data_IF_196773187518
#
_entry.id   IF_196773187518
#
_cell.length_a   1.000
_cell.length_b   1.000
_cell.length_c   1.000
_cell.angle_alpha   90.00
_cell.angle_beta   90.00
_cell.angle_gamma   90.00
#
_symmetry.space_group_name_H-M   'P 1'
#
loop_
_entity.id
_entity.type
_entity.pdbx_description
1 polymer ?
#
# COMPACT_ATOMS: atom_id res chain seq x y z
N UNK A 1 -23.78 -14.05 6.13
CA UNK A 1 -22.42 -15.35 6.36
C UNK A 1 -21.04 -14.10 6.55
N UNK A 2 -21.06 -13.83 7.61
CA UNK A 2 -19.92 -12.87 8.14
C UNK A 2 -18.62 -13.34 8.53
N UNK A 3 -17.83 -13.80 7.44
CA UNK A 3 -16.19 -14.45 7.67
C UNK A 3 -15.52 -13.35 8.36
N UNK A 4 -15.78 -12.19 9.13
CA UNK A 4 -14.79 -11.44 9.64
C UNK A 4 -13.34 -12.12 10.25
N UNK A 5 -12.56 -13.47 10.08
CA UNK A 5 -11.37 -13.67 10.56
C UNK A 5 -10.60 -12.49 11.22
N UNK A 6 -11.06 -12.19 12.06
CA UNK A 6 -9.66 -11.09 13.05
C UNK A 6 -8.39 -11.45 13.08
N UNK A 7 -7.84 -11.61 12.31
CA UNK A 7 -6.44 -11.87 12.12
C UNK A 7 -5.90 -10.81 12.58
N UNK A 8 -5.02 -10.56 13.63
CA UNK A 8 -4.37 -9.34 13.50
C UNK A 8 -3.20 -8.98 12.45
N UNK A 9 -3.70 -7.69 12.14
CA UNK A 9 -2.48 -7.30 10.99
C UNK A 9 -1.45 -7.23 12.04
N UNK A 10 0.06 -7.81 10.91
CA UNK A 10 1.47 -7.44 11.73
C UNK A 10 1.96 -6.62 11.23
N UNK A 11 2.36 -5.45 11.87
CA UNK A 11 3.54 -4.28 11.08
C UNK A 11 4.67 -4.65 10.93
N UNK A 12 5.45 -4.31 9.79
CA UNK A 12 6.31 -4.77 9.13
C UNK A 12 6.87 -3.24 8.90
N UNK A 13 8.27 -2.60 9.72
CA UNK A 13 8.74 -1.50 9.13
C UNK A 13 10.33 -2.22 7.87
N UNK A 14 9.75 -1.81 6.59
CA UNK A 14 10.30 -1.97 5.44
C UNK A 14 11.80 -0.76 5.59
N UNK A 15 12.64 -1.74 6.06
CA UNK A 15 14.49 -1.35 6.03
C UNK A 15 14.54 -2.38 4.68
N UNK A 16 15.51 -1.62 3.83
CA UNK A 16 16.20 -2.45 2.27
C UNK A 16 15.24 -2.64 1.78
N UNK A 17 15.46 -4.55 0.94
CA UNK A 17 14.53 -4.78 0.43
C UNK A 17 13.41 -6.03 1.34
N UNK A 18 12.20 -5.50 1.06
CA UNK A 18 10.95 -6.86 1.66
C UNK A 18 10.90 -7.18 0.90
N UNK A 19 11.27 -8.74 0.73
CA UNK A 19 10.52 -9.96 -0.17
C UNK A 19 10.64 -11.11 0.73
N UNK A 20 10.95 -10.85 2.09
CA UNK A 20 10.74 -12.50 2.57
C UNK A 20 9.85 -11.99 3.69
N UNK A 21 8.56 -12.82 3.90
CA UNK A 21 7.60 -12.86 4.68
C UNK A 21 7.75 -13.50 6.45
N UNK A 22 7.44 -11.97 7.09
CA UNK A 22 8.34 -12.82 8.37
C UNK A 22 7.58 -13.53 9.28
N UNK A 23 6.11 -14.05 8.69
CA UNK A 23 5.50 -15.58 8.83
C UNK A 23 5.54 -17.01 8.68
N UNK A 24 6.50 -16.82 7.45
CA UNK A 24 6.21 -18.29 7.08
C UNK A 24 7.69 -18.79 6.12
N UNK A 25 8.64 -17.21 6.16
CA UNK A 25 9.99 -17.51 5.35
C UNK A 25 9.65 -17.04 3.77
N UNK A 26 8.61 -17.10 3.37
CA UNK A 26 8.56 -17.32 2.04
C UNK A 26 9.47 -16.29 1.21
N UNK A 27 10.13 -15.76 0.36
CA UNK A 27 11.41 -14.92 -0.52
C UNK A 27 11.12 -14.83 -1.70
N UNK A 28 9.99 -15.07 -2.46
CA UNK A 28 9.29 -14.51 -3.52
C UNK A 28 8.65 -12.87 -3.85
N UNK A 29 8.48 -11.92 -2.33
CA UNK A 29 7.86 -11.10 -2.19
C UNK A 29 6.47 -10.79 -1.76
N UNK A 30 5.66 -9.96 -2.38
CA UNK A 30 4.56 -10.23 -1.82
C UNK A 30 3.39 -9.52 -2.97
N UNK A 31 2.27 -9.80 -2.89
CA UNK A 31 0.70 -9.05 -3.26
C UNK A 31 0.71 -8.27 -1.93
N UNK A 32 0.42 -6.59 -3.10
CA UNK A 32 -0.61 -5.78 -2.68
C UNK A 32 -1.63 -5.18 -2.82
N UNK A 33 -2.45 -4.92 -1.56
CA UNK A 33 -3.48 -4.31 -1.82
C UNK A 33 -3.47 -3.25 -1.01
N UNK A 34 -4.56 -2.54 -1.84
CA UNK A 34 -4.73 -0.82 -1.24
C UNK A 34 -6.05 -0.55 -0.61
N UNK A 35 -6.27 -0.01 0.51
CA UNK A 35 -6.98 0.33 1.59
C UNK A 35 -7.49 1.82 1.30
N UNK A 36 -8.45 2.04 0.60
CA UNK A 36 -8.94 3.99 0.34
C UNK A 36 -9.50 3.94 1.89
N UNK A 37 -9.99 4.92 2.66
CA UNK A 37 -10.66 6.08 2.75
C UNK A 37 -11.92 5.99 2.59
N UNK A 38 -13.15 6.48 2.84
CA UNK A 38 -14.60 6.78 2.10
C UNK A 38 -14.46 7.44 0.88
N UNK A 39 -13.32 8.50 0.89
CA UNK A 39 -13.68 9.45 -0.48
C UNK A 39 -12.92 8.95 -1.25
N UNK A 40 -12.13 8.40 -1.12
CA UNK A 40 -10.52 7.66 -2.01
C UNK A 40 -9.65 8.69 -1.90
N UNK A 41 -9.48 9.52 -1.12
CA UNK A 41 -8.80 10.73 -1.30
C UNK A 41 -7.11 10.05 -0.72
N UNK A 42 -7.45 9.69 0.67
CA UNK A 42 -5.93 8.40 0.77
C UNK A 42 -6.43 7.39 1.12
N UNK A 43 -5.23 6.36 1.01
CA UNK A 43 -5.12 4.99 1.17
C UNK A 43 -3.94 4.46 2.08
N UNK A 44 -3.83 2.96 2.43
CA UNK A 44 -2.83 2.67 2.84
C UNK A 44 -2.60 1.24 1.74
N UNK A 45 -1.33 1.00 1.94
CA UNK A 45 -0.46 0.12 1.52
C UNK A 45 -0.27 -1.40 2.44
N UNK A 46 -1.18 -2.50 2.27
CA UNK A 46 -0.85 -4.01 2.91
C UNK A 46 -0.54 -4.69 1.84
N UNK A 47 0.65 -5.30 2.42
CA UNK A 47 1.26 -6.84 2.18
C UNK A 47 0.74 -7.63 2.45
N UNK A 48 0.66 -8.90 1.46
CA UNK A 48 -0.22 -9.76 1.78
C UNK A 48 1.02 -11.11 1.08
N UNK A 49 1.08 -12.01 2.14
CA UNK A 49 2.08 -13.10 1.58
C UNK A 49 1.44 -14.17 0.54
N UNK A 50 1.89 -14.41 -0.60
CA UNK A 50 0.85 -15.66 -0.86
C UNK A 50 1.24 -16.98 -0.53
N UNK A 51 2.16 -17.16 -0.24
CA UNK A 51 2.34 -18.54 0.69
C UNK A 51 1.43 -18.40 2.25
N UNK A 52 1.47 -18.28 3.01
CA UNK A 52 0.63 -18.09 3.91
C UNK A 52 -0.68 -17.16 4.41
N UNK A 53 -0.61 -16.47 3.30
CA UNK A 53 -2.08 -15.38 2.91
C UNK A 53 -2.20 -14.47 4.05
N UNK A 54 -1.24 -14.14 5.03
CA UNK A 54 -1.04 -13.19 6.36
C UNK A 54 -0.68 -11.54 5.96
N UNK A 55 -1.48 -10.81 6.26
CA UNK A 55 -1.41 -9.64 6.00
C UNK A 55 -0.89 -8.45 6.60
N UNK A 56 0.21 -7.74 6.15
CA UNK A 56 1.04 -6.83 6.81
C UNK A 56 0.79 -5.39 6.68
N UNK A 57 0.63 -5.07 7.54
CA UNK A 57 0.98 -3.11 7.25
C UNK A 57 2.09 -2.41 7.62
N UNK A 58 2.77 -1.67 6.25
CA UNK A 58 3.46 -1.25 6.68
C UNK A 58 3.56 0.46 6.77
N UNK A 59 2.68 1.09 7.03
CA UNK A 59 2.13 2.02 7.41
C UNK A 59 2.58 3.08 5.91
N UNK A 60 2.67 2.89 4.90
CA UNK A 60 2.91 3.47 3.87
C UNK A 60 1.66 4.51 4.05
N UNK A 61 1.36 5.39 3.51
CA UNK A 61 0.06 6.37 3.17
C UNK A 61 0.43 6.79 1.69
N UNK A 62 -0.80 6.61 0.80
CA UNK A 62 -0.95 6.85 -0.43
C UNK A 62 -1.71 7.72 -0.45
N UNK A 63 -1.80 8.95 -1.37
CA UNK A 63 -2.99 9.85 -2.26
C UNK A 63 -3.44 9.11 -3.16
N UNK A 64 -4.47 9.60 -3.89
CA UNK A 64 -4.98 9.76 -4.67
C UNK A 64 -5.22 10.64 -5.69
N UNK A 65 -4.24 11.31 -6.86
CA UNK A 65 -4.25 12.52 -7.24
C UNK A 65 -5.54 12.69 -7.82
N UNK A 66 -6.27 12.00 -8.49
CA UNK A 66 -7.41 11.93 -9.41
C UNK A 66 -8.95 12.96 -8.05
N UNK A 67 -8.31 12.62 -6.90
CA UNK A 67 -9.11 13.32 -5.67
C UNK A 67 -8.53 14.46 -5.01
N UNK A 68 -7.51 14.99 -5.27
CA UNK A 68 -6.79 16.33 -4.73
C UNK A 68 -7.39 17.23 -5.29
N UNK A 69 -7.90 18.32 -4.56
CA UNK A 69 -8.21 19.57 -4.31
C UNK A 69 -7.15 20.08 -5.89
N UNK A 70 -7.30 20.58 -6.67
CA UNK A 70 -7.12 21.64 -8.12
C UNK A 70 -5.99 22.71 -7.49
N UNK A 71 -5.06 22.47 -6.78
CA UNK A 71 -4.22 22.98 -6.93
C UNK A 71 -2.53 23.31 -7.59
N UNK A 72 -3.45 24.69 -8.74
CA UNK A 72 -2.22 24.76 -9.29
C UNK A 72 -1.10 23.96 -10.38
N UNK A 73 -1.99 23.25 -11.37
CA UNK A 73 -0.72 22.99 -12.39
C UNK A 73 -0.21 24.35 -13.05
N UNK A 74 0.78 25.23 -12.52
CA UNK A 74 0.98 26.07 -13.62
C UNK A 74 1.97 25.51 -14.52
N UNK A 75 1.63 26.11 -15.69
CA UNK A 75 1.98 25.70 -17.32
C UNK A 75 3.38 25.23 -16.99
N UNK A 76 3.80 24.25 -17.77
CA UNK A 76 5.13 23.78 -17.74
C UNK A 76 5.23 24.38 -19.05
N UNK A 77 6.22 25.71 -19.41
CA UNK A 77 7.16 26.04 -20.94
C UNK A 77 7.23 25.25 -20.71
N UNK A 78 7.39 24.36 -22.23
CA UNK A 78 8.71 23.77 -22.96
C UNK A 78 9.39 24.79 -23.67
N UNK A 79 10.31 24.76 -23.56
CA UNK A 79 11.59 25.28 -24.39
C UNK A 79 12.27 23.94 -24.76
N UNK A 80 12.06 24.19 -25.32
CA UNK A 80 12.65 23.29 -26.75
C UNK A 80 13.75 23.29 -27.18
N UNK A 81 14.98 23.23 -26.98
CA UNK A 81 16.07 23.83 -27.42
C UNK A 81 16.65 22.51 -28.29
#
# INVERSE_FOLDING_TARGET
>A
MEMGSKEKVKIIEPKGEVYQCPSCGYQDGFHISFNWNQDHSEGEIYLICPNCHRRFRIGWKIKNPSKGEKEGLTEFEIHSY
#
